data_IF_157734687335
#
_entry.id   IF_157734687335
#
_cell.length_a   1.000
_cell.length_b   1.000
_cell.length_c   1.000
_cell.angle_alpha   90.00
_cell.angle_beta   90.00
_cell.angle_gamma   90.00
#
_symmetry.space_group_name_H-M   'P 1'
#
loop_
_entity.id
_entity.type
_entity.pdbx_description
1 polymer ?
#
# COMPACT_ATOMS: atom_id res chain seq x y z
N UNK A 1 8.38 17.59 -14.99
CA UNK A 1 9.02 18.04 -13.56
C UNK A 1 7.91 18.35 -12.71
N UNK A 2 7.60 17.67 -10.96
CA UNK A 2 6.86 18.45 -10.10
C UNK A 2 7.46 17.39 -8.51
N UNK A 3 7.12 18.33 -7.67
CA UNK A 3 7.49 17.42 -6.69
C UNK A 3 6.16 16.47 -5.87
N UNK A 4 5.83 15.89 -5.48
CA UNK A 4 5.44 14.29 -4.71
C UNK A 4 5.43 14.29 -3.58
N UNK A 5 4.32 15.21 -2.73
CA UNK A 5 4.80 15.28 -0.99
C UNK A 5 3.65 13.73 -0.95
N UNK A 6 4.10 12.69 -0.62
CA UNK A 6 4.34 11.38 0.24
C UNK A 6 4.80 11.24 1.16
N UNK A 7 3.96 10.32 2.45
CA UNK A 7 4.82 10.06 3.35
C UNK A 7 5.65 10.63 3.95
N UNK A 8 5.10 11.88 4.14
CA UNK A 8 6.28 13.00 5.08
C UNK A 8 7.83 13.07 4.34
N UNK A 9 7.36 12.74 2.56
CA UNK A 9 8.49 13.06 2.06
C UNK A 9 8.45 14.01 0.69
N UNK A 10 9.30 14.78 0.37
CA UNK A 10 9.26 15.47 -0.91
C UNK A 10 10.43 14.49 -2.00
N UNK A 11 9.33 14.34 -2.99
CA UNK A 11 9.91 13.84 -4.15
C UNK A 11 9.88 14.39 -5.65
N UNK A 12 11.19 14.16 -6.14
CA UNK A 12 10.82 15.40 -7.29
C UNK A 12 10.29 14.14 -8.15
N UNK A 13 9.82 14.83 -9.85
CA UNK A 13 8.98 13.40 -10.35
C UNK A 13 10.12 13.84 -11.60
N UNK A 14 10.79 13.62 -12.44
CA UNK A 14 11.43 13.90 -13.54
C UNK A 14 10.36 12.86 -14.46
N UNK A 15 9.50 13.69 -14.88
CA UNK A 15 8.58 12.69 -16.14
C UNK A 15 8.15 13.09 -17.52
N UNK A 16 8.15 12.39 -18.82
CA UNK A 16 8.41 12.50 -19.51
C UNK A 16 6.78 12.51 -20.47
N UNK A 17 5.18 11.70 -19.76
CA UNK A 17 4.47 12.48 -20.32
C UNK A 17 3.33 13.31 -19.09
N UNK A 18 2.55 13.57 -19.17
CA UNK A 18 1.61 14.55 -18.24
C UNK A 18 1.16 13.56 -17.37
N UNK A 19 0.66 12.13 -17.86
CA UNK A 19 0.14 11.59 -17.14
C UNK A 19 0.12 11.45 -15.89
N UNK A 20 1.63 11.30 -15.47
CA UNK A 20 1.99 10.93 -14.08
C UNK A 20 1.19 12.19 -13.22
N UNK A 21 1.66 13.23 -14.14
CA UNK A 21 1.27 14.85 -12.69
C UNK A 21 0.11 14.89 -12.64
N UNK A 22 -0.84 14.33 -13.78
CA UNK A 22 -2.39 14.24 -13.39
C UNK A 22 -3.07 13.30 -12.83
N UNK A 23 -2.22 11.95 -12.66
CA UNK A 23 -2.62 11.31 -11.69
C UNK A 23 -1.85 11.38 -10.39
N UNK A 24 -1.21 12.37 -9.75
CA UNK A 24 -0.29 13.11 -8.88
C UNK A 24 -0.84 13.88 -8.65
N UNK A 25 -1.86 14.64 -9.02
CA UNK A 25 -2.53 15.98 -8.56
C UNK A 25 -2.59 16.40 -7.60
N UNK A 26 -2.99 15.70 -6.33
CA UNK A 26 -3.95 15.48 -5.14
C UNK A 26 -2.68 15.52 -4.00
N UNK A 27 -1.64 14.78 -4.58
CA UNK A 27 0.09 15.19 -3.89
C UNK A 27 0.79 15.74 -4.56
N UNK A 28 0.96 16.92 -5.40
CA UNK A 28 1.55 17.66 -5.68
C UNK A 28 1.65 18.86 -4.87
N UNK A 29 3.35 19.22 -4.58
CA UNK A 29 3.47 20.58 -3.35
C UNK A 29 4.51 20.97 -3.99
N UNK A 30 4.13 22.59 -3.25
CA UNK A 30 4.86 24.04 -4.05
C UNK A 30 6.24 23.84 -3.15
N UNK A 31 6.41 23.05 -3.04
CA UNK A 31 8.44 22.63 -2.09
C UNK A 31 9.31 22.45 -3.05
N UNK A 32 9.84 23.14 -3.52
CA UNK A 32 11.20 22.50 -4.35
C UNK A 32 12.43 22.85 -3.83
N UNK A 33 12.62 23.45 -2.29
CA UNK A 33 13.66 23.92 -1.76
C UNK A 33 13.92 22.48 -0.71
N UNK A 34 13.21 21.46 -0.77
CA UNK A 34 13.51 20.66 0.49
C UNK A 34 13.16 19.63 -0.21
N UNK A 35 14.21 18.71 -1.28
CA UNK A 35 13.80 17.25 -2.00
C UNK A 35 14.77 16.39 -1.13
N UNK A 36 13.70 15.11 -0.62
CA UNK A 36 14.75 14.23 -0.31
C UNK A 36 15.60 13.59 -1.40
N UNK A 37 14.75 13.20 -2.43
CA UNK A 37 15.12 12.56 -3.50
C UNK A 37 14.68 12.69 -4.69
N UNK A 38 14.97 12.59 -5.84
CA UNK A 38 14.81 12.12 -7.41
C UNK A 38 14.33 11.28 -7.67
N UNK A 39 13.33 11.15 -8.76
CA UNK A 39 13.25 9.87 -9.16
C UNK A 39 12.85 10.03 -10.89
N UNK A 40 13.64 9.39 -11.77
CA UNK A 40 13.56 9.24 -13.30
C UNK A 40 13.48 8.08 -14.12
N UNK A 41 13.00 7.88 -15.28
CA UNK A 41 12.63 6.66 -15.57
C UNK A 41 13.47 6.78 -16.95
N UNK A 42 13.96 5.86 -17.55
CA UNK A 42 14.31 5.99 -18.61
C UNK A 42 13.47 5.48 -20.04
N UNK A 43 13.61 5.62 -20.91
CA UNK A 43 12.37 5.34 -22.28
C UNK A 43 12.50 4.00 -22.51
N UNK A 44 13.94 2.87 -22.32
CA UNK A 44 14.31 2.08 -22.27
C UNK A 44 13.59 1.28 -20.87
N UNK A 45 13.53 1.70 -19.65
CA UNK A 45 12.40 0.89 -18.80
C UNK A 45 11.42 1.14 -19.36
N UNK A 46 10.69 2.02 -20.11
CA UNK A 46 9.24 2.23 -20.46
C UNK A 46 9.24 1.50 -21.36
N UNK A 47 9.95 0.60 -22.63
CA UNK A 47 9.08 -0.28 -23.43
C UNK A 47 9.61 -1.71 -22.95
N UNK A 48 10.62 -1.82 -21.88
CA UNK A 48 10.46 -2.99 -20.80
C UNK A 48 9.40 -3.11 -20.45
N UNK A 49 8.82 -2.12 -19.57
CA UNK A 49 7.81 -2.24 -18.96
C UNK A 49 6.89 -2.54 -20.02
N UNK A 50 6.54 -2.34 -20.83
CA UNK A 50 4.92 -2.14 -21.62
C UNK A 50 5.48 -3.31 -22.80
N UNK A 51 6.72 -4.17 -22.75
CA UNK A 51 6.97 -5.16 -23.53
C UNK A 51 6.78 -6.40 -22.95
N UNK A 52 6.64 -6.25 -21.60
CA UNK A 52 6.49 -7.89 -20.66
C UNK A 52 4.98 -7.45 -19.81
N UNK A 53 4.25 -6.62 -20.14
CA UNK A 53 3.03 -5.98 -19.63
C UNK A 53 2.34 -7.28 -20.01
N UNK A 54 1.33 -8.53 -19.13
CA UNK A 54 0.64 -9.36 -19.45
C UNK A 54 -0.71 -8.69 -20.53
N UNK A 55 -0.92 -7.49 -20.29
CA UNK A 55 -2.25 -6.55 -20.98
C UNK A 55 -1.48 -5.59 -21.58
N UNK A 56 -1.79 -5.09 -22.45
CA UNK A 56 -1.32 -4.29 -23.25
C UNK A 56 -1.64 -2.71 -22.56
N UNK A 57 -0.24 -1.75 -22.01
CA UNK A 57 -0.49 -0.50 -22.03
C UNK A 57 0.21 0.52 -22.52
N UNK A 58 -0.36 1.65 -22.27
CA UNK A 58 0.28 3.22 -22.84
C UNK A 58 1.68 3.30 -22.39
N UNK A 59 2.44 3.94 -23.23
CA UNK A 59 3.70 4.21 -22.49
C UNK A 59 3.55 5.19 -21.17
N UNK A 60 2.62 5.72 -21.26
CA UNK A 60 2.60 6.97 -20.16
C UNK A 60 1.81 5.99 -18.96
N UNK A 61 0.92 5.19 -19.22
CA UNK A 61 0.76 3.98 -17.96
C UNK A 61 1.86 3.30 -17.19
N UNK A 62 2.43 2.82 -18.29
CA UNK A 62 3.98 2.15 -17.92
C UNK A 62 5.05 2.80 -17.67
N UNK A 63 5.55 4.18 -17.99
CA UNK A 63 5.96 5.17 -16.93
C UNK A 63 5.43 5.33 -15.68
N UNK A 64 4.26 5.34 -15.11
CA UNK A 64 3.71 6.17 -14.06
C UNK A 64 4.04 4.18 -13.00
N UNK A 65 4.27 3.07 -13.88
CA UNK A 65 4.69 2.04 -13.43
C UNK A 65 6.23 1.98 -12.48
N UNK A 66 7.00 2.80 -13.69
CA UNK A 66 8.45 2.43 -13.79
C UNK A 66 8.88 3.62 -12.36
N UNK A 67 7.96 4.19 -12.07
CA UNK A 67 8.03 5.56 -11.51
C UNK A 67 7.75 5.00 -10.07
N UNK A 68 6.38 4.58 -9.96
CA UNK A 68 6.40 4.21 -8.37
C UNK A 68 7.24 2.88 -7.65
N UNK A 69 7.72 2.11 -8.16
CA UNK A 69 8.87 1.06 -8.42
C UNK A 69 9.86 1.98 -8.14
N UNK A 70 10.74 3.02 -8.78
CA UNK A 70 11.75 3.43 -8.83
C UNK A 70 11.75 4.15 -7.13
N UNK A 71 10.62 4.61 -7.12
CA UNK A 71 9.91 5.41 -5.40
C UNK A 71 10.33 4.16 -4.50
N UNK A 72 9.71 2.92 -4.54
CA UNK A 72 9.73 1.26 -3.79
C UNK A 72 11.24 1.62 -3.43
N UNK A 73 11.97 1.57 -4.45
CA UNK A 73 13.32 0.78 -4.11
C UNK A 73 14.56 1.92 -3.02
N UNK A 74 13.61 3.38 -3.26
CA UNK A 74 14.36 4.39 -2.29
C UNK A 74 13.95 4.62 -0.58
N UNK A 75 12.65 4.46 -0.61
CA UNK A 75 11.52 4.21 0.38
C UNK A 75 12.47 3.54 1.88
N UNK A 76 13.26 2.16 1.77
CA UNK A 76 13.82 1.82 2.58
C UNK A 76 14.90 2.68 3.29
N UNK A 77 15.43 3.41 2.35
CA UNK A 77 16.51 4.28 3.36
C UNK A 77 15.70 5.69 4.16
N UNK A 78 14.20 5.39 4.47
CA UNK A 78 13.73 6.29 4.80
C UNK A 78 12.74 5.96 5.64
N UNK A 79 12.70 4.42 6.06
CA UNK A 79 12.26 3.88 6.91
C UNK A 79 10.66 3.70 6.58
N UNK A 80 10.50 3.27 4.91
CA UNK A 80 9.25 3.31 4.56
C UNK A 80 9.46 2.02 3.53
N UNK A 81 8.52 1.48 2.71
CA UNK A 81 8.42 0.61 2.16
C UNK A 81 6.46 0.83 1.66
N UNK A 82 6.95 0.47 0.18
CA UNK A 82 5.62 0.24 -0.56
C UNK A 82 4.70 -0.97 -0.22
N UNK A 83 3.31 -1.27 -0.10
CA UNK A 83 3.03 -2.79 0.45
C UNK A 83 1.93 -2.83 -0.90
N UNK A 84 1.34 -3.96 -1.94
CA UNK A 84 0.36 -4.56 -2.30
C UNK A 84 -0.94 -4.62 -1.53
N UNK A 85 -1.48 -3.82 -1.14
CA UNK A 85 -2.54 -3.71 -0.35
C UNK A 85 -4.18 -2.40 -0.33
N UNK A 86 -5.17 -3.06 0.15
CA UNK A 86 -5.70 -1.90 0.56
C UNK A 86 -5.80 -1.79 1.78
N UNK A 87 -6.36 -0.26 1.88
CA UNK A 87 -6.20 -0.07 3.55
C UNK A 87 -7.32 1.05 3.84
N UNK A 88 -8.21 0.92 4.75
CA UNK A 88 -9.21 1.94 5.45
C UNK A 88 -8.60 2.24 6.59
N UNK A 89 -9.11 3.32 7.13
CA UNK A 89 -9.07 4.10 8.39
C UNK A 89 -10.56 4.03 9.04
N UNK A 90 -10.54 3.26 10.33
CA UNK A 90 -12.02 3.61 11.47
C UNK A 90 -11.54 3.76 12.49
N UNK A 91 -11.75 4.55 13.27
CA UNK A 91 -12.02 5.22 14.68
C UNK A 91 -10.39 5.31 14.97
N UNK A 92 -9.98 6.40 13.98
CA UNK A 92 -8.42 6.67 14.15
C UNK A 92 -7.33 6.09 13.42
N UNK A 93 -7.68 4.33 13.76
CA UNK A 93 -6.63 3.47 13.14
C UNK A 93 -6.66 3.20 11.61
N UNK A 94 -6.02 2.53 11.46
CA UNK A 94 -5.51 1.67 9.87
C UNK A 94 -5.31 0.56 10.00
N UNK A 95 -6.53 -0.26 9.09
CA UNK A 95 -6.43 -1.50 8.58
C UNK A 95 -6.26 -2.01 7.32
N UNK A 96 -5.31 -2.65 7.37
CA UNK A 96 -4.78 -3.21 5.75
C UNK A 96 -5.42 -4.62 4.97
N UNK A 97 -5.68 -4.30 3.96
CA UNK A 97 -6.31 -6.26 3.77
C UNK A 97 -5.57 -6.19 2.57
N UNK A 98 -4.94 -7.59 2.84
CA UNK A 98 -4.09 -8.32 1.87
C UNK A 98 -4.60 -9.73 1.45
N UNK A 99 -4.54 -9.48 0.03
CA UNK A 99 -4.87 -10.99 -0.43
C UNK A 99 -4.14 -11.02 -1.91
N UNK A 100 -4.06 -12.46 -2.36
CA UNK A 100 -3.84 -12.91 -3.47
C UNK A 100 -4.47 -11.84 -4.42
N UNK A 101 -3.57 -11.39 -5.67
CA UNK A 101 -4.12 -10.52 -6.85
C UNK A 101 -5.50 -11.18 -7.08
N UNK A 102 -6.63 -10.14 -7.41
CA UNK A 102 -7.71 -10.79 -8.16
C UNK A 102 -8.95 -11.50 -6.48
N UNK A 103 -8.63 -11.24 -5.38
CA UNK A 103 -9.04 -12.09 -4.39
C UNK A 103 -9.61 -10.55 -3.43
N UNK A 104 -11.09 -10.06 -3.72
CA UNK A 104 -11.64 -9.76 -2.43
C UNK A 104 -11.50 -8.61 -1.73
N UNK A 105 -10.67 -7.83 -1.94
CA UNK A 105 -10.09 -6.56 -1.42
C UNK A 105 -11.05 -5.31 -1.20
N UNK A 106 -11.47 -5.21 -2.76
CA UNK A 106 -12.00 -4.05 -2.89
C UNK A 106 -13.48 -4.49 -2.60
N UNK A 107 -14.00 -5.93 -2.58
CA UNK A 107 -15.58 -6.49 -2.41
C UNK A 107 -15.40 -6.25 -0.44
N UNK A 108 -14.69 -6.46 0.07
CA UNK A 108 -14.13 -6.51 1.51
C UNK A 108 -14.37 -4.80 2.21
N UNK A 109 -13.51 -4.48 1.42
CA UNK A 109 -13.75 -2.61 1.74
C UNK A 109 -15.14 -2.27 1.58
N UNK A 110 -16.06 -2.57 0.78
CA UNK A 110 -17.09 -2.24 0.26
C UNK A 110 -18.34 -2.44 1.26
N UNK A 111 -17.98 -4.15 1.94
CA UNK A 111 -19.04 -4.73 2.84
C UNK A 111 -18.69 -3.76 4.08
N UNK A 112 -17.40 -2.99 4.45
CA UNK A 112 -17.05 -2.38 5.02
C UNK A 112 -17.87 -1.07 5.61
N UNK A 113 -17.77 -0.36 4.63
CA UNK A 113 -18.38 0.80 3.70
C UNK A 113 -19.71 1.03 4.17
N UNK A 114 -20.64 -0.42 3.83
CA UNK A 114 -21.87 -0.94 3.48
C UNK A 114 -22.42 -1.29 5.17
N UNK A 115 -21.21 -1.82 6.24
CA UNK A 115 -21.82 -1.81 7.62
C UNK A 115 -21.45 -0.79 8.41
N UNK A 116 -20.44 -0.21 7.97
CA UNK A 116 -19.98 1.11 9.27
C UNK A 116 -20.07 2.64 8.67
N UNK A 117 -20.33 2.88 7.38
CA UNK A 117 -20.91 3.98 7.12
C UNK A 117 -19.93 5.25 6.65
N UNK A 118 -20.10 6.14 7.32
CA UNK A 118 -18.79 7.34 7.38
C UNK A 118 -17.91 6.92 8.21
N UNK A 119 -17.78 6.39 9.26
CA UNK A 119 -16.83 6.30 10.19
C UNK A 119 -15.93 5.10 9.42
N UNK A 120 -15.67 5.05 8.31
CA UNK A 120 -14.86 4.22 7.27
C UNK A 120 -14.27 4.68 6.71
N UNK A 121 -12.93 5.71 6.61
CA UNK A 121 -12.23 6.39 5.03
C UNK A 121 -11.33 5.35 4.28
N UNK A 122 -11.60 5.51 2.88
CA UNK A 122 -10.21 4.54 2.33
C UNK A 122 -9.29 5.22 2.12
N UNK A 123 -8.02 5.11 2.62
CA UNK A 123 -6.80 5.40 2.88
C UNK A 123 -6.20 4.72 1.18
N UNK A 124 -6.15 4.01 0.66
CA UNK A 124 -5.58 3.45 -0.52
C UNK A 124 -6.33 1.96 -1.07
N UNK A 125 -6.15 1.89 -2.23
CA UNK A 125 -7.09 0.51 -2.57
C UNK A 125 -6.05 -0.21 -3.23
N UNK A 126 -4.47 0.05 -3.58
CA UNK A 126 -3.46 -1.09 -4.22
C UNK A 126 -2.41 -0.70 -3.58
N UNK A 127 -1.41 0.42 -3.48
CA UNK A 127 -0.32 0.53 -3.28
C UNK A 127 -0.20 1.35 -1.75
N UNK A 128 -0.71 1.31 -0.94
CA UNK A 128 0.09 1.99 0.37
C UNK A 128 1.16 2.18 0.75
N UNK A 129 1.79 3.40 0.99
CA UNK A 129 3.30 3.21 2.00
C UNK A 129 2.81 2.85 3.47
N UNK A 130 3.66 2.17 3.92
CA UNK A 130 3.92 2.17 5.44
C UNK A 130 5.20 2.31 5.83
N UNK A 131 5.41 3.36 6.46
CA UNK A 131 6.58 3.98 7.48
C UNK A 131 6.64 4.22 8.70
N UNK A 132 7.44 3.67 9.32
CA UNK A 132 7.88 3.62 10.59
C UNK A 132 8.36 5.03 11.15
N UNK A 133 7.68 5.47 12.07
CA UNK A 133 7.38 7.12 12.91
C UNK A 133 8.29 6.34 14.49
N UNK A 134 8.46 7.40 15.60
CA UNK A 134 9.03 7.19 16.47
C UNK A 134 8.09 6.56 17.72
N UNK A 135 6.59 6.67 17.14
CA UNK A 135 5.26 6.01 18.62
C UNK A 135 5.21 4.84 17.58
N UNK A 136 5.49 4.76 16.37
CA UNK A 136 4.80 3.06 15.65
C UNK A 136 4.84 3.18 14.33
N UNK A 137 4.25 2.74 13.29
CA UNK A 137 3.75 2.32 12.04
C UNK A 137 2.39 3.31 11.72
N UNK A 138 2.59 3.87 10.16
CA UNK A 138 1.89 4.63 9.74
C UNK A 138 1.89 4.54 8.71
N UNK A 139 0.67 4.30 7.92
CA UNK A 139 -0.10 3.67 6.79
C UNK A 139 -0.17 5.55 5.89
N UNK A 140 0.31 5.55 4.54
CA UNK A 140 -0.43 6.28 3.80
C UNK A 140 -0.70 6.25 2.46
N UNK A 141 -1.62 7.00 2.08
CA UNK A 141 -2.00 6.95 0.95
C UNK A 141 -1.30 7.80 -0.51
N UNK A 142 -1.82 6.88 -1.86
CA UNK A 142 -1.02 6.68 -2.77
C UNK A 142 -1.80 7.40 -4.02
N UNK A 143 -1.39 7.64 -5.33
CA UNK A 143 -1.34 8.00 -6.47
C UNK A 143 -1.60 6.71 -6.96
N UNK A 144 -1.45 6.14 -6.80
CA UNK A 144 -1.66 3.93 -7.25
C UNK A 144 -2.50 3.35 -6.44
N UNK A 145 -3.62 3.41 -6.56
CA UNK A 145 -4.50 2.80 -6.11
C UNK A 145 -5.63 2.18 -6.46
N UNK A 146 -5.35 1.74 -7.55
CA UNK A 146 -5.85 0.37 -8.44
C UNK A 146 -6.86 0.98 -9.24
N UNK A 147 -7.88 0.21 -10.23
CA UNK A 147 -8.94 0.50 -10.83
C UNK A 147 -10.03 1.23 -10.04
N UNK A 148 -10.52 0.43 -9.16
CA UNK A 148 -11.55 1.51 -8.22
C UNK A 148 -11.00 3.41 -8.06
N UNK A 149 -9.80 3.74 -7.98
CA UNK A 149 -9.45 5.00 -7.67
C UNK A 149 -9.06 5.71 -6.37
N UNK A 150 -9.30 4.32 -5.54
CA UNK A 150 -9.59 5.22 -4.01
C UNK A 150 -8.49 5.52 -3.08
N UNK A 151 -8.44 6.69 -2.76
CA UNK A 151 -7.00 7.25 -2.70
C UNK A 151 -7.46 8.72 -1.89
N UNK A 152 -6.63 8.87 -1.01
CA UNK A 152 -6.25 10.47 0.05
C UNK A 152 -5.13 10.59 0.14
N UNK A 153 -4.83 12.21 0.04
CA UNK A 153 -3.08 11.65 0.69
C UNK A 153 -3.84 12.60 2.32
N UNK A 154 -3.35 11.07 2.99
CA UNK A 154 -3.43 10.92 4.07
C UNK A 154 -2.86 10.22 5.00
N UNK A 155 -2.90 10.06 6.27
CA UNK A 155 -2.50 9.18 7.33
C UNK A 155 -2.49 8.73 8.49
N UNK A 156 -2.64 7.73 8.96
CA UNK A 156 -3.26 7.38 10.45
C UNK A 156 -2.39 5.79 10.82
N UNK A 157 -2.37 5.74 12.27
CA UNK A 157 -1.43 4.32 12.68
C UNK A 157 -1.97 2.81 11.74
N UNK A 158 -0.80 2.62 11.66
CA UNK A 158 -1.34 0.99 11.67
C UNK A 158 -1.77 -0.08 12.65
N UNK A 159 -3.08 -0.32 12.97
CA UNK A 159 -3.62 -1.20 13.94
C UNK A 159 -3.19 -2.75 13.73
N UNK A 160 -3.40 -3.20 12.36
CA UNK A 160 -3.70 -4.78 11.82
C UNK A 160 -3.70 -4.98 10.58
N UNK A 161 -2.74 -5.97 10.25
CA UNK A 161 -3.06 -6.66 8.82
C UNK A 161 -3.99 -7.63 8.99
N UNK A 162 -4.90 -7.89 7.88
CA UNK A 162 -6.18 -8.54 7.91
C UNK A 162 -5.45 -9.04 6.56
N UNK A 163 -5.11 -10.27 5.89
CA UNK A 163 -5.15 -11.43 4.73
C UNK A 163 -6.42 -11.91 4.81
N UNK A 164 -6.64 -11.96 3.80
CA UNK A 164 -8.62 -12.16 3.10
C UNK A 164 -8.46 -13.47 2.42
N UNK A 165 -8.95 -14.46 2.46
CA UNK A 165 -9.13 -15.97 1.58
C UNK A 165 -10.79 -16.58 1.69
N UNK A 166 -11.05 -16.43 0.75
CA UNK A 166 -12.37 -16.86 0.10
C UNK A 166 -12.59 -18.33 0.97
N UNK A 167 -13.68 -18.10 1.89
CA UNK A 167 -14.29 -19.23 2.82
C UNK A 167 -16.04 -19.22 2.43
N UNK A 168 -16.02 -20.26 2.71
CA UNK A 168 -18.36 -20.67 3.15
C UNK A 168 -18.70 -19.55 4.40
N UNK A 169 -17.95 -20.11 5.23
CA UNK A 169 -18.00 -19.19 6.73
C UNK A 169 -16.79 -18.14 6.91
N UNK A 170 -17.25 -17.01 7.88
CA UNK A 170 -16.90 -15.88 8.15
C UNK A 170 -15.75 -16.54 9.60
N UNK A 171 -14.80 -16.89 9.07
CA UNK A 171 -13.86 -17.33 10.55
C UNK A 171 -12.51 -16.27 10.51
N UNK A 172 -11.95 -15.71 11.45
CA UNK A 172 -10.86 -15.27 11.35
C UNK A 172 -10.16 -15.41 13.02
N UNK A 173 -8.51 -15.61 12.78
CA UNK A 173 -8.20 -16.06 13.50
C UNK A 173 -6.33 -15.56 13.30
N UNK A 174 -5.79 -15.12 14.30
CA UNK A 174 -5.08 -14.51 14.53
C UNK A 174 -3.54 -15.29 14.26
N UNK A 175 -2.27 -15.13 13.59
CA UNK A 175 -1.73 -15.45 12.52
C UNK A 175 -0.22 -15.75 13.24
N UNK A 176 0.84 -16.93 13.59
CA UNK A 176 1.89 -16.95 13.62
C UNK A 176 3.05 -16.34 13.05
N UNK A 177 3.69 -15.06 13.36
CA UNK A 177 4.88 -14.30 13.07
C UNK A 177 5.36 -14.98 11.78
N UNK A 178 6.25 -16.61 11.78
CA UNK A 178 6.55 -17.27 10.55
C UNK A 178 5.59 -17.28 9.84
N UNK A 179 4.41 -17.39 9.45
CA UNK A 179 3.26 -17.44 8.45
C UNK A 179 3.22 -16.29 7.78
N UNK A 180 3.24 -15.22 8.87
CA UNK A 180 3.11 -13.72 8.33
C UNK A 180 3.95 -13.07 7.59
N UNK A 181 5.44 -13.56 7.78
CA UNK A 181 6.91 -12.97 7.27
C UNK A 181 6.53 -13.38 5.53
N UNK A 182 6.36 -14.90 5.62
CA UNK A 182 6.27 -15.42 3.84
C UNK A 182 5.51 -15.02 3.52
N UNK A 183 3.90 -14.31 4.17
CA UNK A 183 2.85 -13.65 2.86
C UNK A 183 2.99 -12.49 2.59
N UNK A 184 3.72 -11.14 3.42
CA UNK A 184 3.87 -9.95 3.69
C UNK A 184 5.39 -10.12 2.75
N UNK A 185 6.32 -10.73 2.35
CA UNK A 185 7.19 -10.97 1.36
C UNK A 185 6.88 -10.60 0.11
N UNK A 186 5.34 -11.67 -0.18
CA UNK A 186 4.92 -11.65 -1.88
C UNK A 186 4.14 -10.53 -1.80
N UNK A 187 3.79 -9.80 -0.92
CA UNK A 187 3.02 -8.24 -1.03
C UNK A 187 4.38 -7.12 -0.68
N UNK A 188 5.29 -7.33 -0.92
CA UNK A 188 6.05 -6.15 -1.15
C UNK A 188 7.25 -6.76 -2.08
N UNK A 189 7.77 -5.28 -3.31
CA UNK A 189 9.03 -5.71 -4.01
C UNK A 189 10.30 -5.09 -3.20
N UNK A 190 10.74 -6.38 -3.08
CA UNK A 190 11.94 -6.55 -2.42
C UNK A 190 13.08 -6.11 -2.77
N UNK A 191 14.31 -5.01 -1.97
CA UNK A 191 15.27 -4.52 -2.29
C UNK A 191 16.32 -5.54 -3.54
N UNK A 192 16.31 -4.69 -4.37
CA UNK A 192 18.05 -5.03 -5.17
C UNK A 192 18.94 -5.48 -4.99
N UNK A 193 19.36 -4.14 -3.91
CA UNK A 193 20.98 -4.05 -3.32
C UNK A 193 21.04 -4.86 -1.92
N UNK A 194 22.11 -5.59 -2.52
CA UNK A 194 22.30 -6.64 -1.22
C UNK A 194 22.50 -6.19 0.01
N UNK A 195 23.08 -4.83 0.39
CA UNK A 195 23.32 -4.07 1.61
C UNK A 195 21.82 -3.49 1.95
N UNK A 196 21.15 -3.46 1.50
CA UNK A 196 19.10 -2.97 1.46
C UNK A 196 18.60 -3.97 1.99
N UNK A 197 19.03 -5.22 1.53
CA UNK A 197 18.07 -6.54 1.93
C UNK A 197 18.11 -6.94 3.80
N UNK A 198 18.75 -6.62 4.41
CA UNK A 198 19.00 -6.72 5.71
C UNK A 198 18.51 -5.74 6.59
N UNK A 199 18.85 -4.44 6.31
CA UNK A 199 17.88 -3.03 6.88
C UNK A 199 16.00 -3.66 6.57
N UNK A 200 15.80 -4.07 5.42
CA UNK A 200 14.64 -4.24 4.90
C UNK A 200 13.89 -5.43 5.64
N UNK A 201 14.63 -6.57 6.10
CA UNK A 201 14.25 -7.42 6.34
C UNK A 201 13.80 -7.40 8.33
N UNK A 202 14.53 -6.52 8.64
CA UNK A 202 14.71 -6.06 10.13
C UNK A 202 13.72 -5.28 10.30
N UNK A 203 13.17 -3.59 9.32
CA UNK A 203 11.72 -3.54 9.28
C UNK A 203 10.51 -3.88 9.48
N UNK A 204 10.86 -5.25 8.12
CA UNK A 204 9.73 -6.48 8.07
C UNK A 204 9.39 -7.11 9.56
N UNK A 205 10.50 -7.57 10.21
CA UNK A 205 10.43 -8.08 11.73
C UNK A 205 9.87 -7.68 12.40
N UNK A 206 10.08 -5.91 12.94
CA UNK A 206 9.59 -4.75 13.40
C UNK A 206 8.31 -4.67 13.40
N UNK A 207 7.94 -4.45 12.00
CA UNK A 207 6.86 -4.45 11.76
C UNK A 207 5.34 -5.75 12.04
N UNK A 208 5.80 -6.50 11.75
CA UNK A 208 5.52 -8.52 12.38
C UNK A 208 4.98 -8.14 14.10
N UNK A 209 6.18 -7.83 14.91
CA UNK A 209 6.47 -7.74 16.22
C UNK A 209 5.27 -6.47 16.80
N UNK A 210 5.03 -5.25 16.06
CA UNK A 210 4.64 -4.11 16.71
C UNK A 210 3.02 -4.57 16.08
N UNK A 211 2.63 -5.08 15.05
CA UNK A 211 1.38 -5.21 14.09
C UNK A 211 0.74 -6.20 14.43
N UNK A 212 -0.70 -6.49 14.90
CA UNK A 212 -1.25 -7.76 14.66
C UNK A 212 -2.10 -7.91 13.41
N UNK A 213 -1.79 -9.62 13.09
CA UNK A 213 -2.05 -9.81 11.92
C UNK A 213 -2.76 -11.05 11.86
N UNK A 214 -3.83 -11.21 11.40
CA UNK A 214 -4.89 -11.94 11.19
C UNK A 214 -5.05 -12.77 9.59
N UNK A 215 -5.84 -13.89 9.76
CA UNK A 215 -6.38 -14.26 8.81
C UNK A 215 -7.80 -14.36 8.84
N UNK A 216 -8.63 -13.61 7.99
CA UNK A 216 -9.94 -14.08 7.82
C UNK A 216 -10.20 -15.05 6.09
N UNK A 217 -11.10 -16.13 6.78
CA UNK A 217 -11.57 -17.23 5.56
C UNK A 217 -13.23 -16.15 5.46
N UNK A 218 -13.61 -15.56 4.51
CA UNK A 218 -14.79 -15.28 4.48
C UNK A 218 -15.69 -15.10 3.26
N UNK A 219 -16.68 -15.16 2.85
CA UNK A 219 -17.96 -15.09 1.93
C UNK A 219 -17.98 -13.63 1.89
N UNK A 220 -19.06 -13.33 0.89
CA UNK A 220 -19.07 -12.22 0.24
C UNK A 220 -20.82 -11.25 0.84
N UNK A 221 -20.83 -11.64 2.26
CA UNK A 221 -21.99 -11.04 2.88
C UNK A 221 -21.36 -10.02 4.36
N UNK A 222 -22.18 -9.20 4.47
CA UNK A 222 -22.11 -7.81 5.38
C UNK A 222 -21.72 -8.73 6.82
N UNK A 223 -21.86 -9.91 7.26
CA UNK A 223 -21.15 -10.40 8.30
C UNK A 223 -19.42 -11.00 8.37
N UNK A 224 -19.20 -10.63 6.79
CA UNK A 224 -18.02 -10.71 7.20
C UNK A 224 -16.88 -9.82 7.25
N UNK A 225 -17.91 -8.58 7.28
CA UNK A 225 -16.83 -7.81 7.93
C UNK A 225 -17.37 -7.36 9.13
N UNK A 226 -18.06 -7.60 9.61
CA UNK A 226 -18.72 -7.98 11.08
C UNK A 226 -17.88 -8.40 12.18
N UNK A 227 -17.89 -9.77 11.54
CA UNK A 227 -16.68 -10.24 12.37
C UNK A 227 -15.08 -10.15 12.40
N UNK A 228 -15.04 -9.68 11.03
CA UNK A 228 -13.62 -8.67 10.78
C UNK A 228 -13.33 -7.74 12.30
N UNK A 229 -14.06 -6.74 12.03
CA UNK A 229 -13.65 -5.67 12.79
C UNK A 229 -14.28 -6.30 14.05
N UNK A 230 -15.29 -7.07 14.65
CA UNK A 230 -15.40 -7.27 15.86
C UNK A 230 -13.91 -8.00 16.35
N UNK A 231 -12.88 -8.74 15.80
CA UNK A 231 -11.90 -9.40 16.25
C UNK A 231 -10.76 -8.28 15.87
N UNK A 232 -10.62 -7.04 15.21
CA UNK A 232 -9.64 -6.65 14.85
C UNK A 232 -9.82 -5.28 15.40
N UNK A 233 -10.54 -4.41 15.40
CA UNK A 233 -10.69 -3.51 16.29
C UNK A 233 -10.80 -3.53 17.63
N UNK A 234 -11.20 -4.47 18.49
CA UNK A 234 -10.76 -4.32 19.68
C UNK A 234 -9.25 -4.06 20.19
N UNK A 235 -9.46 -3.58 21.42
CA UNK A 235 -8.32 -2.54 22.05
C UNK A 235 -7.54 -3.63 22.45
#
# INVERSE_FOLDING_TARGET
MFVLGIAGLNIEIINKYNYVKDMCRDYIVDDNNNIDFSVEVSEADIVKEQSTARIACSEEYCESICIYRSISGKLINYNAFLLHGACIEYHGNVYVFLAKSGIGKSTHIRLWKKVYGDDVHIINGDKPIIRKAKDGFYVYGTPWCGKEGWNINTSAPLKAFCFIERGADNIINKMPASTVMKRLANQIIMPKEMNEVIPYLDMMDNLIRETDCYLLQCNMEEEAAKVACKCICQR
#
